data_IF_900886806947
#
_entry.id   IF_900886806947
#
_cell.length_a   1.000
_cell.length_b   1.000
_cell.length_c   1.000
_cell.angle_alpha   90.00
_cell.angle_beta   90.00
_cell.angle_gamma   90.00
#
_symmetry.space_group_name_H-M   'P 1'
#
loop_
_entity.id
_entity.type
_entity.pdbx_description
1 polymer ?
#
# COMPACT_ATOMS: atom_id res chain seq x y z
N UNK A 1 68.40 5.04 30.28
CA UNK A 1 68.05 3.92 30.54
C UNK A 1 66.96 2.98 29.81
N UNK A 2 67.23 2.20 29.14
CA UNK A 2 66.60 1.17 28.72
C UNK A 2 65.23 0.78 29.19
N UNK A 3 64.27 0.95 28.08
CA UNK A 3 62.91 -0.24 28.00
C UNK A 3 62.50 -0.31 26.72
N UNK A 4 63.34 -1.40 26.06
CA UNK A 4 62.20 -2.66 25.61
C UNK A 4 60.75 -2.36 25.35
N UNK A 5 60.73 -2.09 23.62
CA UNK A 5 59.55 -2.51 22.73
C UNK A 5 59.41 -3.87 22.85
N UNK A 6 57.76 -4.50 23.49
CA UNK A 6 57.17 -5.70 22.93
C UNK A 6 56.13 -5.70 22.07
N UNK A 7 56.36 -5.87 20.75
CA UNK A 7 55.53 -6.52 19.78
C UNK A 7 54.54 -7.22 20.08
N UNK A 8 53.37 -6.38 20.22
CA UNK A 8 52.22 -7.29 20.11
C UNK A 8 51.47 -7.35 18.29
N UNK A 9 51.90 -8.66 17.96
CA UNK A 9 51.34 -9.10 16.65
C UNK A 9 50.12 -9.81 16.68
N UNK A 10 49.41 -8.66 16.65
CA UNK A 10 47.69 -9.13 16.56
C UNK A 10 47.35 -9.44 15.43
N UNK A 11 47.02 -11.14 15.23
CA UNK A 11 46.80 -11.63 14.17
C UNK A 11 45.52 -11.15 13.94
N UNK A 12 45.11 -10.37 13.19
CA UNK A 12 43.56 -10.22 12.23
C UNK A 12 43.59 -11.68 11.76
N UNK A 13 42.63 -12.69 12.50
CA UNK A 13 41.82 -13.47 12.19
C UNK A 13 40.84 -12.94 11.20
N UNK A 14 40.81 -13.09 9.50
CA UNK A 14 39.63 -12.46 8.85
C UNK A 14 38.96 -13.89 8.40
N UNK A 15 38.08 -13.78 9.81
CA UNK A 15 37.05 -14.45 9.30
C UNK A 15 35.99 -14.40 8.36
N UNK A 16 36.73 -15.19 6.64
CA UNK A 16 35.71 -14.95 5.59
C UNK A 16 34.55 -15.56 6.41
N UNK A 17 33.31 -14.73 6.59
CA UNK A 17 31.44 -15.28 6.59
C UNK A 17 32.03 -15.04 5.49
N UNK A 18 31.88 -16.78 5.17
CA UNK A 18 30.84 -17.19 3.85
C UNK A 18 29.58 -16.66 3.93
N UNK A 19 28.58 -15.80 3.38
CA UNK A 19 27.67 -15.44 3.77
C UNK A 19 26.56 -16.70 3.24
N UNK A 20 26.67 -17.12 3.61
CA UNK A 20 25.41 -17.96 3.71
C UNK A 20 24.49 -17.66 2.92
N UNK A 21 24.17 -17.22 1.51
CA UNK A 21 22.58 -17.09 1.10
C UNK A 21 21.60 -17.41 1.80
N UNK A 22 20.78 -16.69 2.98
CA UNK A 22 19.77 -16.59 3.55
C UNK A 22 18.33 -16.67 2.56
N UNK A 23 17.64 -18.15 2.64
CA UNK A 23 16.86 -18.64 2.04
C UNK A 23 15.39 -18.02 2.95
N UNK A 24 15.12 -17.22 2.44
CA UNK A 24 13.50 -16.54 2.43
C UNK A 24 12.37 -17.56 2.59
N UNK A 25 11.69 -17.98 3.83
CA UNK A 25 10.47 -18.44 3.14
C UNK A 25 9.32 -17.14 3.42
N UNK A 26 8.01 -17.76 2.83
CA UNK A 26 7.11 -17.07 2.39
C UNK A 26 7.06 -16.29 3.65
N UNK A 27 6.65 -17.14 4.55
CA UNK A 27 6.24 -16.25 5.84
C UNK A 27 7.17 -15.41 6.51
N UNK A 28 8.58 -15.40 6.69
CA UNK A 28 9.66 -14.35 6.92
C UNK A 28 10.12 -13.28 5.43
N UNK A 29 9.34 -13.57 4.73
CA UNK A 29 9.35 -12.41 3.52
C UNK A 29 8.16 -11.54 3.97
N UNK A 30 7.06 -12.06 4.50
CA UNK A 30 5.75 -11.33 4.84
C UNK A 30 5.80 -10.61 5.93
N UNK A 31 6.47 -11.44 7.10
CA UNK A 31 6.66 -10.27 8.26
C UNK A 31 7.46 -9.13 8.43
N UNK A 32 8.62 -9.50 7.27
CA UNK A 32 9.88 -8.72 6.82
C UNK A 32 9.31 -7.47 6.47
N UNK A 33 8.34 -7.73 5.45
CA UNK A 33 7.68 -6.44 4.71
C UNK A 33 6.88 -6.16 5.20
N UNK A 34 5.66 -6.57 6.29
CA UNK A 34 5.07 -5.98 7.47
C UNK A 34 5.71 -4.56 8.50
N UNK A 35 7.26 -5.31 8.37
CA UNK A 35 7.84 -4.30 9.36
C UNK A 35 8.67 -2.88 8.58
N UNK A 36 8.83 -3.35 7.28
CA UNK A 36 9.39 -2.36 6.61
C UNK A 36 9.45 -1.55 5.67
N UNK A 37 8.03 -1.84 4.94
CA UNK A 37 7.49 -1.84 3.52
C UNK A 37 6.99 -0.04 3.73
N UNK A 38 7.22 0.92 3.01
CA UNK A 38 7.06 1.85 2.82
C UNK A 38 5.65 2.83 2.50
N UNK A 39 5.35 1.50 2.06
CA UNK A 39 3.63 1.93 1.81
C UNK A 39 2.80 1.60 3.00
N UNK A 40 2.99 0.87 3.75
CA UNK A 40 2.54 0.07 4.86
C UNK A 40 2.92 1.50 6.40
N UNK A 41 4.22 2.00 5.76
CA UNK A 41 4.46 3.14 7.04
C UNK A 41 3.94 4.36 6.75
N UNK A 42 3.75 4.56 5.88
CA UNK A 42 2.79 5.57 4.86
C UNK A 42 1.69 5.58 5.61
N UNK A 43 0.89 4.44 5.61
CA UNK A 43 -0.57 4.30 5.85
C UNK A 43 -0.72 4.61 7.48
N UNK A 44 0.66 4.19 8.25
CA UNK A 44 0.74 4.18 9.98
C UNK A 44 0.59 5.24 9.94
N UNK A 45 1.65 6.32 9.36
CA UNK A 45 1.33 7.83 9.82
C UNK A 45 0.27 8.52 8.84
N UNK A 46 -0.68 8.13 8.17
CA UNK A 46 -2.06 8.39 7.75
C UNK A 46 -2.58 8.11 9.28
N UNK A 47 -2.90 7.19 9.62
CA UNK A 47 -3.56 6.98 10.80
C UNK A 47 -3.04 7.83 12.54
N UNK A 48 -1.70 8.01 12.20
CA UNK A 48 -1.42 9.04 13.70
C UNK A 48 -1.81 10.63 13.15
N UNK A 49 -2.08 10.90 11.60
CA UNK A 49 -2.96 12.08 11.09
C UNK A 49 -4.33 12.24 11.75
N UNK A 50 -4.57 10.84 11.35
CA UNK A 50 -6.51 11.37 11.49
C UNK A 50 -6.32 11.14 13.23
N UNK A 51 -5.48 9.95 14.20
CA UNK A 51 -5.51 10.87 15.50
C UNK A 51 -5.69 12.09 15.81
N UNK A 52 -4.50 12.65 15.28
CA UNK A 52 -4.47 14.08 15.95
C UNK A 52 -5.66 15.31 15.21
N UNK A 53 -6.01 14.84 14.08
CA UNK A 53 -7.73 15.56 13.73
C UNK A 53 -8.87 15.35 14.29
N UNK A 54 -8.65 13.95 15.39
CA UNK A 54 -10.04 13.69 15.90
C UNK A 54 -9.50 14.58 17.60
N UNK A 55 -8.18 14.53 17.93
CA UNK A 55 -7.26 15.73 18.93
C UNK A 55 -7.93 16.66 18.69
N UNK A 56 -7.82 17.64 17.42
CA UNK A 56 -8.08 18.71 17.14
C UNK A 56 -9.33 19.14 17.45
N UNK A 57 -10.71 18.05 16.70
CA UNK A 57 -12.24 18.38 17.10
C UNK A 57 -12.48 17.72 17.95
N UNK A 58 -12.14 17.58 19.08
CA UNK A 58 -12.47 17.38 20.46
C UNK A 58 -12.10 18.87 21.01
N UNK A 59 -11.05 19.55 20.73
CA UNK A 59 -10.33 20.81 21.16
C UNK A 59 -11.14 22.09 20.88
N UNK A 60 -12.02 21.88 19.65
CA UNK A 60 -12.69 22.37 19.36
C UNK A 60 -14.09 22.96 19.88
N UNK A 61 -14.16 22.21 20.98
CA UNK A 61 -15.53 21.99 21.94
C UNK A 61 -15.09 23.01 22.98
N UNK A 62 -13.90 23.04 23.11
CA UNK A 62 -13.15 23.91 24.13
C UNK A 62 -13.13 25.58 23.61
N UNK A 63 -13.17 26.31 24.90
CA UNK A 63 -12.75 27.63 24.47
C UNK A 63 -11.57 28.44 23.68
N UNK A 64 -11.08 28.83 22.53
CA UNK A 64 -9.83 29.57 22.12
C UNK A 64 -9.52 30.69 23.44
N UNK A 65 -8.48 31.12 23.29
CA UNK A 65 -7.80 32.13 23.47
C UNK A 65 -6.77 32.64 22.03
N UNK A 66 -6.71 33.95 21.97
CA UNK A 66 -5.88 34.63 21.82
C UNK A 66 -4.90 35.81 21.75
N UNK A 67 -4.08 36.35 21.56
CA UNK A 67 -3.34 37.34 22.32
C UNK A 67 -2.99 38.00 20.62
N UNK A 68 -3.35 39.42 20.63
CA UNK A 68 -3.22 40.29 19.82
C UNK A 68 -2.51 41.28 19.82
N UNK A 69 -1.70 41.90 18.57
CA UNK A 69 -0.73 43.04 19.15
C UNK A 69 -0.89 44.03 17.72
N UNK A 70 -1.54 45.32 17.33
CA UNK A 70 -1.38 45.64 16.23
C UNK A 70 -0.70 46.79 16.58
N UNK A 71 0.25 47.63 15.60
CA UNK A 71 1.19 49.04 15.43
C UNK A 71 0.58 49.47 13.83
N UNK A 72 0.09 50.55 14.22
CA UNK A 72 -0.27 51.03 12.66
C UNK A 72 0.65 52.93 12.80
N UNK A 73 1.42 52.87 12.15
CA UNK A 73 2.20 54.66 11.43
C UNK A 73 1.69 54.95 10.62
N UNK A 74 0.89 56.40 10.77
CA UNK A 74 -0.06 57.05 9.99
C UNK A 74 0.94 58.28 9.19
N UNK A 75 1.19 58.55 8.41
CA UNK A 75 1.63 60.19 7.90
C UNK A 75 0.21 60.74 7.04
N UNK A 76 -0.04 61.64 7.69
CA UNK A 76 -0.99 62.27 6.84
C UNK A 76 -0.28 63.90 6.63
N UNK A 77 0.48 63.63 4.97
CA UNK A 77 0.88 65.23 4.92
C UNK A 77 0.32 66.77 4.59
N UNK A 78 -1.24 66.39 4.34
CA UNK A 78 -1.72 67.71 4.10
C UNK A 78 -2.75 67.92 5.21
N UNK A 79 -2.62 67.23 6.58
CA UNK A 79 -3.69 67.64 7.43
C UNK A 79 -2.59 68.74 8.20
N UNK A 80 -2.77 69.82 8.06
CA UNK A 80 -2.72 71.14 9.19
C UNK A 80 -2.84 71.46 10.40
N UNK A 81 -4.48 71.26 10.22
CA UNK A 81 -5.66 71.28 11.50
C UNK A 81 -6.19 69.86 11.35
N UNK A 82 -6.91 70.46 12.75
CA UNK A 82 -7.94 68.92 13.42
C UNK A 82 -9.01 70.15 14.13
N UNK A 83 -10.17 69.54 14.07
CA UNK A 83 -11.58 70.35 14.77
C UNK A 83 -11.75 69.44 15.97
N UNK A 84 -11.90 70.48 17.04
CA UNK A 84 -11.90 69.39 18.49
C UNK A 84 -13.51 70.56 18.57
N UNK A 85 -14.36 69.71 19.52
CA UNK A 85 -15.61 69.90 20.07
C UNK A 85 -15.41 69.92 21.34
N UNK A 86 -15.59 71.27 21.96
CA UNK A 86 -15.69 71.64 23.40
C UNK A 86 -16.81 72.72 23.52
N UNK A 87 -17.08 71.82 25.13
CA UNK A 87 -18.42 72.49 26.10
C UNK A 87 -19.25 73.73 25.47
N UNK A 88 -18.75 74.70 24.76
CA UNK A 88 -19.11 76.15 23.89
C UNK A 88 -19.01 76.21 22.72
N UNK A 89 -18.12 75.19 21.89
CA UNK A 89 -18.03 75.44 20.77
C UNK A 89 -16.80 74.68 19.97
N UNK A 90 -16.14 74.92 19.11
CA UNK A 90 -15.09 74.21 18.49
C UNK A 90 -13.66 74.90 18.09
N UNK A 91 -12.58 74.29 18.32
CA UNK A 91 -11.41 75.10 18.56
C UNK A 91 -10.45 74.24 17.58
N UNK A 92 -9.72 74.96 16.34
CA UNK A 92 -8.92 74.61 15.49
C UNK A 92 -7.69 73.72 16.33
N UNK A 93 -7.26 72.59 16.25
CA UNK A 93 -5.68 72.56 17.22
C UNK A 93 -5.11 72.29 15.86
N UNK A 94 -3.52 72.68 16.36
CA UNK A 94 -2.34 71.91 15.68
C UNK A 94 -2.40 70.11 15.97
N UNK A 95 -2.40 69.22 14.39
CA UNK A 95 -2.14 68.11 14.31
C UNK A 95 -0.97 68.04 13.78
N UNK A 96 -0.01 66.34 14.94
CA UNK A 96 0.87 66.46 13.96
C UNK A 96 0.76 65.31 12.60
N UNK A 97 1.54 65.90 11.92
CA UNK A 97 1.07 64.25 10.57
C UNK A 97 1.24 63.47 10.53
N UNK A 98 2.34 62.98 11.82
CA UNK A 98 3.11 61.42 11.93
C UNK A 98 1.57 60.71 12.89
N UNK A 99 0.58 59.93 13.19
CA UNK A 99 0.25 59.18 14.11
C UNK A 99 1.04 57.79 14.49
N UNK A 100 1.43 57.40 15.53
CA UNK A 100 1.08 56.05 16.10
C UNK A 100 0.37 55.70 16.51
N UNK A 101 -0.62 54.51 16.59
CA UNK A 101 -1.61 53.89 17.24
C UNK A 101 -0.86 52.30 17.23
N UNK A 102 -1.14 51.94 18.40
CA UNK A 102 -0.84 50.80 19.22
C UNK A 102 -2.15 50.00 19.79
N UNK A 103 -2.69 48.57 19.48
CA UNK A 103 -4.03 47.92 20.17
C UNK A 103 -3.11 46.93 20.82
N UNK A 104 -3.09 46.40 21.65
CA UNK A 104 -3.17 45.52 22.44
C UNK A 104 -4.45 44.47 23.02
N UNK A 105 -4.57 43.28 22.92
CA UNK A 105 -5.91 42.95 22.63
C UNK A 105 -5.51 41.22 23.15
N UNK A 106 -6.51 40.55 23.52
CA UNK A 106 -6.34 39.28 24.70
C UNK A 106 -7.99 38.83 24.55
N UNK A 107 -8.27 37.72 22.87
CA UNK A 107 -10.18 37.69 23.31
C UNK A 107 -9.62 35.86 23.67
N UNK A 108 -10.86 35.65 23.90
CA UNK A 108 -11.41 34.46 24.10
C UNK A 108 -12.77 33.94 23.60
N UNK A 109 -12.68 33.42 22.77
CA UNK A 109 -14.21 32.84 22.08
C UNK A 109 -14.40 31.06 22.17
N UNK A 110 -15.50 31.11 22.67
CA UNK A 110 -16.11 29.77 22.74
C UNK A 110 -17.52 29.50 21.74
N UNK A 111 -17.93 28.57 21.19
CA UNK A 111 -19.01 27.95 20.59
C UNK A 111 -20.06 27.04 21.54
N UNK A 112 -20.29 27.67 22.25
CA UNK A 112 -21.25 26.64 23.55
C UNK A 112 -22.20 25.66 22.41
N UNK A 113 -22.98 26.12 21.37
CA UNK A 113 -24.15 25.14 20.78
C UNK A 113 -24.01 25.54 19.34
N UNK A 114 -23.92 25.04 18.18
CA UNK A 114 -24.15 25.26 17.06
C UNK A 114 -24.87 24.16 16.29
N UNK A 115 -25.73 22.93 16.87
CA UNK A 115 -26.75 22.66 16.33
C UNK A 115 -26.21 20.91 16.31
N UNK A 116 -24.66 20.95 17.06
CA UNK A 116 -24.35 19.46 16.96
C UNK A 116 -23.59 19.70 16.26
N UNK A 117 -23.02 20.80 15.60
CA UNK A 117 -21.93 20.44 14.20
C UNK A 117 -20.71 20.42 14.87
N UNK A 118 -20.07 20.82 15.95
CA UNK A 118 -18.82 20.35 16.24
C UNK A 118 -18.34 19.29 16.90
N UNK A 119 -19.59 18.44 17.62
CA UNK A 119 -20.03 16.90 18.18
C UNK A 119 -20.24 16.14 16.93
N UNK A 120 -20.85 16.63 15.93
CA UNK A 120 -20.84 15.54 14.75
C UNK A 120 -19.33 15.64 13.92
N UNK A 121 -19.05 17.05 13.85
CA UNK A 121 -17.35 16.44 13.46
C UNK A 121 -16.50 15.51 14.18
N UNK A 122 -16.77 15.81 15.81
CA UNK A 122 -15.92 14.52 16.43
C UNK A 122 -16.16 13.12 15.78
N UNK A 123 -17.17 12.91 15.73
CA UNK A 123 -17.88 11.38 15.58
C UNK A 123 -17.36 11.38 13.88
N UNK A 124 -17.02 12.37 13.18
CA UNK A 124 -16.98 12.25 11.79
C UNK A 124 -15.59 11.37 11.91
N UNK A 125 -14.68 12.47 12.41
CA UNK A 125 -13.07 12.43 12.60
C UNK A 125 -12.67 10.96 12.84
N UNK A 126 -13.60 10.11 14.27
CA UNK A 126 -13.35 9.37 14.97
C UNK A 126 -13.76 7.85 13.81
N UNK A 127 -14.56 8.58 12.92
CA UNK A 127 -14.98 7.68 11.68
C UNK A 127 -14.09 7.14 10.85
N UNK A 128 -13.33 8.57 10.31
CA UNK A 128 -11.87 8.85 9.43
C UNK A 128 -10.53 7.84 9.92
N UNK A 129 -10.77 8.14 11.76
CA UNK A 129 -9.97 7.52 12.09
C UNK A 129 -9.82 5.46 12.21
N UNK A 130 -11.33 5.67 12.65
CA UNK A 130 -11.56 3.83 12.19
C UNK A 130 -10.89 3.56 10.63
N UNK A 131 -11.53 4.09 9.37
CA UNK A 131 -11.16 3.91 8.08
C UNK A 131 -10.01 4.17 7.87
N UNK A 132 -8.84 4.38 8.54
CA UNK A 132 -7.53 4.54 8.90
C UNK A 132 -6.57 3.22 8.98
N UNK A 133 -7.14 3.04 10.26
CA UNK A 133 -6.91 1.42 10.97
C UNK A 133 -7.44 0.42 10.03
N UNK A 134 -8.49 0.62 8.85
CA UNK A 134 -8.78 -0.74 7.95
C UNK A 134 -7.47 -0.40 7.10
N UNK A 135 -7.36 0.54 5.95
CA UNK A 135 -7.02 0.85 5.63
C UNK A 135 -5.26 0.59 5.38
N UNK A 136 -4.78 0.18 7.03
CA UNK A 136 -3.53 -0.38 7.11
C UNK A 136 -3.60 -1.66 6.81
N UNK A 137 -4.46 -2.61 7.26
CA UNK A 137 -4.82 -3.93 7.06
C UNK A 137 -5.23 -4.24 5.44
N UNK A 138 -6.09 -3.33 4.61
CA UNK A 138 -6.18 -3.56 3.44
C UNK A 138 -4.50 -2.82 2.50
N UNK A 139 -3.54 -2.15 2.90
CA UNK A 139 -2.50 -2.26 2.64
C UNK A 139 -1.99 -3.25 2.95
N UNK A 140 -1.77 -4.18 4.29
CA UNK A 140 -0.98 -5.26 4.29
C UNK A 140 -1.46 -6.17 4.05
N UNK A 141 -2.97 -6.46 3.40
CA UNK A 141 -3.26 -7.98 2.93
C UNK A 141 -2.66 -7.48 1.64
N UNK A 142 -3.03 -6.71 0.41
CA UNK A 142 -2.76 -6.29 -0.67
C UNK A 142 -0.77 -6.49 -1.04
N UNK A 143 0.03 -6.16 0.37
CA UNK A 143 1.38 -6.68 0.37
C UNK A 143 1.65 -8.03 0.51
N UNK A 144 0.81 -8.58 0.95
CA UNK A 144 0.80 -10.16 1.13
C UNK A 144 0.49 -11.12 0.44
N UNK A 145 -0.87 -10.52 -0.34
CA UNK A 145 -0.89 -11.04 -1.37
C UNK A 145 0.45 -11.03 -2.59
N UNK A 146 0.79 -10.18 -2.82
CA UNK A 146 1.90 -9.89 -3.81
C UNK A 146 3.03 -10.74 -3.57
N UNK A 147 3.42 -10.69 -2.46
CA UNK A 147 4.11 -11.64 -1.99
C UNK A 147 4.29 -13.20 -2.27
N UNK A 148 3.34 -13.09 -2.21
CA UNK A 148 2.46 -14.52 -2.34
C UNK A 148 2.59 -15.01 -3.83
N UNK A 149 2.10 -13.92 -4.55
CA UNK A 149 2.33 -13.99 -6.17
C UNK A 149 3.33 -14.25 -6.55
N UNK A 150 4.27 -13.34 -6.23
CA UNK A 150 6.01 -13.29 -6.24
C UNK A 150 6.42 -14.84 -5.86
N UNK A 151 6.70 -15.01 -5.00
CA UNK A 151 6.98 -16.21 -4.31
C UNK A 151 7.02 -17.39 -5.10
N UNK A 152 5.76 -17.68 -5.12
CA UNK A 152 5.21 -18.90 -6.05
C UNK A 152 6.00 -19.06 -7.52
N UNK A 153 5.73 -17.86 -7.80
CA UNK A 153 6.09 -17.34 -9.28
C UNK A 153 7.69 -17.80 -8.98
N UNK A 154 8.46 -17.50 -8.51
CA UNK A 154 9.84 -17.53 -7.94
C UNK A 154 9.79 -19.48 -7.89
N UNK A 155 9.08 -19.89 -7.25
CA UNK A 155 9.20 -21.14 -7.07
C UNK A 155 9.01 -22.22 -8.61
N UNK A 156 8.09 -21.57 -8.99
CA UNK A 156 7.79 -22.13 -10.69
C UNK A 156 9.04 -22.12 -11.50
N UNK A 157 9.84 -20.78 -11.46
CA UNK A 157 10.57 -20.48 -12.51
C UNK A 157 11.85 -21.38 -11.80
N UNK A 158 12.42 -21.61 -10.76
CA UNK A 158 13.24 -22.57 -10.30
C UNK A 158 12.95 -23.66 -10.62
N UNK A 159 11.92 -24.52 -10.84
CA UNK A 159 11.47 -25.89 -11.17
C UNK A 159 11.77 -25.95 -12.72
N UNK A 160 10.74 -24.48 -13.47
CA UNK A 160 11.15 -24.70 -14.95
C UNK A 160 12.97 -24.60 -15.26
N UNK A 161 13.43 -23.96 -15.03
CA UNK A 161 14.86 -23.95 -14.90
C UNK A 161 15.67 -25.49 -14.88
N UNK A 162 15.04 -26.34 -13.77
CA UNK A 162 15.77 -27.67 -13.44
C UNK A 162 15.14 -28.89 -14.96
N UNK A 163 13.91 -28.29 -15.04
CA UNK A 163 13.26 -29.17 -16.29
C UNK A 163 14.30 -28.64 -17.50
N UNK A 164 14.39 -27.39 -18.07
CA UNK A 164 15.30 -27.26 -19.26
C UNK A 164 16.66 -27.44 -18.73
N UNK A 165 17.47 -27.38 -17.84
CA UNK A 165 18.22 -28.07 -17.54
C UNK A 165 18.73 -29.96 -18.18
N UNK A 166 17.74 -30.54 -17.47
CA UNK A 166 17.38 -31.70 -17.53
C UNK A 166 17.26 -32.17 -19.01
N UNK A 167 16.32 -31.12 -20.15
CA UNK A 167 16.51 -31.17 -21.56
C UNK A 167 17.74 -30.85 -21.99
N UNK A 168 18.73 -29.69 -21.91
CA UNK A 168 19.74 -30.18 -22.05
C UNK A 168 20.92 -31.07 -22.55
N UNK A 169 20.88 -31.75 -21.37
CA UNK A 169 21.87 -32.97 -20.62
C UNK A 169 21.26 -33.90 -21.41
N UNK A 170 19.81 -33.98 -22.02
CA UNK A 170 19.22 -35.04 -22.96
C UNK A 170 20.16 -34.67 -24.65
N UNK A 171 20.14 -33.41 -24.77
CA UNK A 171 20.71 -32.84 -25.85
C UNK A 171 22.23 -33.01 -26.05
N UNK A 172 22.63 -32.77 -25.07
CA UNK A 172 24.23 -33.00 -25.09
C UNK A 172 24.26 -34.74 -25.19
N UNK A 173 23.86 -35.66 -24.83
CA UNK A 173 23.79 -37.00 -25.29
C UNK A 173 23.58 -37.29 -26.66
N UNK A 174 22.49 -36.90 -27.14
CA UNK A 174 22.39 -36.90 -28.53
C UNK A 174 23.14 -36.37 -29.77
N UNK A 175 23.55 -35.09 -29.13
CA UNK A 175 24.75 -34.45 -30.10
C UNK A 175 25.74 -35.29 -30.16
N UNK A 176 26.53 -36.03 -28.67
CA UNK A 176 27.62 -36.94 -28.80
C UNK A 176 27.33 -38.02 -29.67
N UNK A 177 25.82 -38.65 -28.73
CA UNK A 177 25.99 -39.72 -29.83
C UNK A 177 25.89 -39.69 -31.77
N UNK A 178 25.34 -38.71 -32.30
CA UNK A 178 25.32 -38.51 -33.12
C UNK A 178 26.22 -38.45 -33.93
N UNK A 179 27.62 -37.76 -33.43
CA UNK A 179 29.36 -37.31 -33.72
C UNK A 179 29.58 -38.41 -34.11
N UNK A 180 29.49 -39.70 -32.98
CA UNK A 180 29.80 -40.86 -32.88
C UNK A 180 29.30 -41.58 -34.14
N UNK A 181 27.59 -41.17 -34.81
CA UNK A 181 27.35 -41.92 -35.94
C UNK A 181 27.91 -41.46 -37.04
N UNK A 182 28.21 -40.01 -37.17
CA UNK A 182 28.83 -39.55 -38.19
C UNK A 182 30.33 -40.28 -38.63
N UNK A 183 31.53 -40.34 -37.60
CA UNK A 183 32.14 -40.69 -37.65
C UNK A 183 32.26 -42.26 -37.94
N UNK A 184 31.48 -43.18 -37.91
CA UNK A 184 30.98 -44.24 -38.72
C UNK A 184 30.24 -44.34 -39.72
N UNK A 185 30.03 -42.99 -40.06
CA UNK A 185 29.16 -42.82 -41.53
C UNK A 185 27.80 -43.42 -41.38
N UNK A 186 26.79 -43.27 -40.31
CA UNK A 186 25.83 -43.83 -39.85
C UNK A 186 24.73 -42.62 -39.72
N UNK A 187 25.42 -41.50 -40.10
CA UNK A 187 24.79 -40.47 -39.55
C UNK A 187 25.55 -38.89 -41.01
N UNK A 188 24.26 -38.55 -41.22
CA UNK A 188 24.97 -36.93 -42.11
C UNK A 188 24.96 -36.08 -41.36
N UNK A 189 26.30 -35.08 -41.92
CA UNK A 189 26.89 -34.03 -41.15
C UNK A 189 25.62 -33.11 -40.59
N UNK A 190 24.86 -33.08 -41.64
CA UNK A 190 23.48 -31.78 -42.07
C UNK A 190 22.84 -32.68 -40.36
N UNK A 191 22.33 -33.89 -40.11
CA UNK A 191 21.42 -33.94 -38.93
C UNK A 191 22.24 -33.96 -37.63
N UNK A 192 23.77 -34.19 -37.97
CA UNK A 192 24.68 -33.76 -36.58
C UNK A 192 24.81 -31.95 -36.19
N UNK A 193 24.56 -31.09 -37.33
CA UNK A 193 24.27 -29.78 -37.09
C UNK A 193 22.90 -29.62 -36.12
N UNK A 194 21.97 -29.89 -36.70
CA UNK A 194 20.36 -30.22 -36.18
C UNK A 194 20.61 -30.46 -34.43
N UNK A 195 21.19 -31.60 -34.63
CA UNK A 195 21.44 -31.41 -32.79
C UNK A 195 22.61 -31.03 -32.17
N UNK A 196 23.59 -30.31 -32.53
CA UNK A 196 24.10 -29.10 -32.30
C UNK A 196 23.10 -27.67 -32.10
N UNK A 197 22.21 -27.77 -33.21
CA UNK A 197 21.39 -26.08 -32.78
C UNK A 197 20.61 -26.32 -31.52
N UNK A 198 19.60 -28.01 -31.31
CA UNK A 198 19.01 -28.04 -30.08
C UNK A 198 19.66 -27.97 -29.15
N UNK A 199 21.00 -28.56 -28.85
CA UNK A 199 21.46 -28.18 -27.57
C UNK A 199 21.74 -26.44 -27.38
N UNK A 200 22.21 -25.64 -28.32
CA UNK A 200 22.30 -24.06 -28.41
C UNK A 200 20.94 -23.69 -27.91
N UNK A 201 19.87 -23.98 -28.32
CA UNK A 201 18.74 -23.63 -28.16
C UNK A 201 18.12 -23.83 -26.46
N UNK A 202 18.59 -25.08 -26.25
CA UNK A 202 18.29 -25.44 -24.81
C UNK A 202 18.88 -24.94 -24.18
N UNK A 203 20.68 -24.48 -24.26
CA UNK A 203 21.37 -23.16 -23.62
C UNK A 203 20.38 -21.82 -23.60
N UNK A 204 20.18 -21.94 -24.46
CA UNK A 204 19.61 -20.48 -24.76
C UNK A 204 18.19 -20.16 -23.64
N UNK A 205 17.57 -21.24 -23.82
CA UNK A 205 16.06 -21.45 -22.83
C UNK A 205 16.45 -21.71 -21.66
N UNK A 206 17.61 -22.07 -21.41
CA UNK A 206 18.18 -22.14 -19.60
C UNK A 206 18.53 -20.77 -19.11
N UNK A 207 19.00 -20.03 -20.17
CA UNK A 207 19.58 -18.35 -19.32
C UNK A 207 18.30 -17.14 -19.49
N UNK A 208 17.67 -17.67 -20.28
CA UNK A 208 16.26 -16.90 -20.70
C UNK A 208 15.32 -17.18 -19.12
N UNK A 209 15.34 -18.35 -18.78
CA UNK A 209 14.35 -18.93 -17.48
C UNK A 209 15.46 -18.51 -16.13
N UNK A 210 16.78 -18.77 -16.45
CA UNK A 210 17.44 -18.00 -15.37
C UNK A 210 17.34 -16.86 -14.75
N UNK A 211 17.44 -15.47 -16.07
CA UNK A 211 16.98 -14.14 -16.16
C UNK A 211 15.52 -13.69 -15.81
N UNK A 212 14.53 -14.59 -15.86
CA UNK A 212 13.32 -14.30 -15.73
C UNK A 212 13.53 -14.77 -14.04
N UNK A 213 14.38 -15.50 -13.57
CA UNK A 213 14.37 -15.89 -12.09
C UNK A 213 14.78 -14.84 -11.33
N UNK A 214 15.77 -14.05 -11.87
CA UNK A 214 16.13 -13.27 -11.32
C UNK A 214 15.78 -11.67 -11.29
N UNK A 215 14.63 -12.01 -12.42
CA UNK A 215 13.83 -10.47 -12.29
C UNK A 215 12.56 -10.65 -11.29
N UNK A 216 12.45 -11.50 -11.10
CA UNK A 216 10.72 -11.73 -10.27
C UNK A 216 11.42 -12.05 -8.73
N UNK A 217 12.90 -12.72 -8.56
CA UNK A 217 13.79 -11.63 -6.96
C UNK A 217 13.80 -10.92 -7.02
N UNK A 218 14.19 -10.17 -7.91
CA UNK A 218 14.57 -8.44 -7.75
C UNK A 218 12.96 -7.70 -7.86
N UNK A 219 12.00 -8.20 -8.78
CA UNK A 219 10.71 -7.27 -7.97
C UNK A 219 10.54 -7.71 -6.21
N UNK A 220 10.53 -9.17 -5.83
CA UNK A 220 10.34 -9.43 -4.50
C UNK A 220 10.84 -8.72 -3.39
N UNK A 221 12.54 -8.54 -3.58
CA UNK A 221 13.42 -7.38 -3.31
C UNK A 221 13.40 -6.10 -3.11
N UNK A 222 12.89 -5.62 -4.17
CA UNK A 222 11.88 -4.27 -3.89
C UNK A 222 10.91 -4.18 -3.26
N UNK A 223 9.68 -5.26 -3.60
CA UNK A 223 8.71 -5.29 -2.42
C UNK A 223 8.63 -5.12 -1.38
N UNK A 224 9.82 -6.00 -0.21
CA UNK A 224 10.49 -6.07 0.51
C UNK A 224 11.15 -4.85 1.19
N UNK A 225 11.57 -4.12 0.15
CA UNK A 225 12.84 -2.80 0.51
C UNK A 225 14.06 -3.09 0.86
N UNK A 226 14.68 -4.86 0.49
CA UNK A 226 15.97 -4.76 0.59
C UNK A 226 17.05 -4.37 -0.45
N UNK A 227 17.65 -3.22 -0.19
CA UNK A 227 18.76 -2.50 -1.07
C UNK A 227 19.84 -3.32 -1.22
N UNK A 228 20.77 -2.85 -2.04
CA UNK A 228 21.62 -3.76 -2.04
C UNK A 228 21.92 -5.18 -2.96
N UNK A 229 23.36 -5.26 -2.70
CA UNK A 229 23.60 -6.49 -3.91
C UNK A 229 23.50 -7.86 -2.94
N UNK A 230 23.32 -8.01 -1.65
CA UNK A 230 23.17 -8.69 -0.99
C UNK A 230 22.72 -9.87 -1.57
N UNK A 231 23.01 -11.52 -1.54
CA UNK A 231 22.70 -12.79 -2.55
C UNK A 231 21.60 -12.73 -1.67
N UNK A 232 19.77 -12.79 -2.57
CA UNK A 232 18.39 -12.93 -1.91
C UNK A 232 18.02 -14.53 -2.82
N UNK A 233 17.48 -15.24 -2.21
CA UNK A 233 16.46 -16.37 -2.47
C UNK A 233 15.77 -16.71 -2.10
N UNK A 234 14.66 -17.42 -2.53
CA UNK A 234 13.45 -17.94 -2.00
C UNK A 234 13.82 -19.53 -1.56
N UNK A 235 13.26 -20.09 -0.19
CA UNK A 235 13.66 -21.27 0.20
C UNK A 235 12.33 -22.24 -0.48
N UNK A 236 13.18 -23.65 -1.13
CA UNK A 236 11.83 -23.86 -2.01
C UNK A 236 11.26 -25.11 -0.12
N UNK A 237 9.86 -25.19 -0.57
CA UNK A 237 9.44 -25.92 0.15
C UNK A 237 10.19 -27.54 0.65
N UNK A 238 10.50 -27.55 1.25
CA UNK A 238 11.17 -28.97 2.04
C UNK A 238 9.86 -30.10 1.80
N UNK A 239 10.60 -31.43 0.74
CA UNK A 239 10.01 -32.61 0.38
C UNK A 239 8.85 -33.17 1.14
N UNK A 240 8.53 -33.10 2.18
CA UNK A 240 7.70 -33.63 3.04
C UNK A 240 6.44 -33.42 2.87
N UNK A 241 6.06 -31.91 2.19
CA UNK A 241 4.49 -32.01 1.66
C UNK A 241 5.13 -31.51 -0.02
N UNK A 242 4.62 -33.11 -0.49
CA UNK A 242 4.86 -33.14 -2.24
C UNK A 242 4.08 -31.70 -3.02
N UNK A 243 4.77 -31.03 -3.49
CA UNK A 243 4.20 -30.26 -4.17
C UNK A 243 3.04 -30.58 -5.07
N UNK A 244 2.58 -31.53 -5.27
CA UNK A 244 1.75 -32.44 -6.17
C UNK A 244 0.16 -32.78 -5.12
N UNK A 245 0.22 -32.98 -3.88
CA UNK A 245 -0.29 -32.99 -2.55
C UNK A 245 -1.31 -31.28 -2.42
N UNK A 246 -0.34 -30.62 -2.73
CA UNK A 246 -0.89 -29.38 -2.28
C UNK A 246 -2.11 -28.85 -3.34
N UNK A 247 -1.45 -29.08 -4.91
CA UNK A 247 -1.87 -28.77 -6.25
C UNK A 247 -3.58 -29.90 -6.41
N UNK A 248 -3.19 -31.19 -5.27
CA UNK A 248 -4.62 -31.86 -6.06
C UNK A 248 -5.99 -31.75 -4.59
N UNK A 249 -5.38 -30.58 -3.36
CA UNK A 249 -5.82 -30.35 -2.23
C UNK A 249 -7.84 -30.00 -3.17
N UNK A 250 -8.58 -30.30 -2.26
CA UNK A 250 -9.96 -30.15 -2.59
C UNK A 250 -10.44 -28.44 -2.62
N UNK A 251 -11.02 -27.62 -3.44
CA UNK A 251 -11.05 -26.45 -3.87
C UNK A 251 -12.15 -26.38 -3.35
N UNK A 252 -12.34 -25.58 -2.12
CA UNK A 252 -13.39 -24.97 -1.47
C UNK A 252 -14.40 -24.26 -2.14
N UNK A 253 -15.99 -24.26 -1.33
CA UNK A 253 -16.90 -23.93 -1.74
C UNK A 253 -17.00 -22.28 -2.14
N UNK A 254 -17.18 -21.72 -3.93
CA UNK A 254 -17.11 -20.03 -3.85
C UNK A 254 -17.36 -19.58 -3.10
N UNK A 255 -18.77 -19.91 -2.57
CA UNK A 255 -20.13 -19.14 -1.98
C UNK A 255 -19.53 -19.02 -0.20
N UNK A 256 -19.21 -19.86 0.36
CA UNK A 256 -18.28 -20.12 1.68
C UNK A 256 -17.03 -19.15 1.65
N UNK A 257 -16.84 -18.91 0.76
CA UNK A 257 -15.17 -18.26 0.69
C UNK A 257 -15.72 -16.80 0.44
N UNK A 258 -16.77 -16.32 -0.41
CA UNK A 258 -17.18 -14.95 -0.32
C UNK A 258 -18.19 -14.94 0.90
N UNK A 259 -18.92 -15.59 1.75
CA UNK A 259 -19.56 -15.23 2.70
C UNK A 259 -18.48 -14.79 3.49
N UNK A 260 -17.51 -15.69 3.86
CA UNK A 260 -16.15 -15.17 5.02
C UNK A 260 -15.75 -13.91 4.40
N UNK A 261 -15.41 -13.86 3.31
CA UNK A 261 -14.70 -12.65 2.74
C UNK A 261 -15.39 -11.41 3.27
N UNK A 262 -16.98 -11.42 2.49
CA UNK A 262 -17.71 -10.33 3.01
C UNK A 262 -17.91 -9.78 4.69
N UNK A 263 -17.43 -11.05 5.28
CA UNK A 263 -17.58 -10.52 6.94
C UNK A 263 -16.68 -10.06 7.43
N UNK A 264 -15.33 -10.65 6.80
CA UNK A 264 -13.79 -10.01 7.62
C UNK A 264 -13.36 -9.15 6.27
N UNK A 265 -13.30 -9.06 5.59
CA UNK A 265 -12.08 -7.62 4.45
C UNK A 265 -12.46 -7.04 4.86
N UNK A 266 -11.13 -5.90 4.83
CA UNK A 266 -11.45 -4.52 5.22
C UNK A 266 -11.87 -3.61 4.49
N UNK A 267 -11.62 -4.23 3.18
CA UNK A 267 -12.29 -3.26 2.08
C UNK A 267 -13.74 -2.64 2.14
N UNK A 268 -14.19 -4.12 2.02
CA UNK A 268 -15.59 -4.11 2.34
C UNK A 268 -16.03 -3.32 4.20
N UNK A 269 -15.65 -3.45 4.92
CA UNK A 269 -15.61 -2.79 6.02
C UNK A 269 -15.53 -1.18 5.96
N UNK A 270 -14.58 -0.93 5.51
CA UNK A 270 -14.06 0.40 4.90
C UNK A 270 -15.16 1.40 4.19
N UNK A 271 -15.25 0.69 2.88
CA UNK A 271 -16.98 0.87 2.47
C UNK A 271 -18.09 1.35 3.17
N UNK A 272 -18.52 0.65 4.12
CA UNK A 272 -19.57 0.39 5.49
C UNK A 272 -19.47 1.97 6.03
N UNK A 273 -18.15 1.97 6.33
CA UNK A 273 -17.59 2.88 7.27
C UNK A 273 -18.02 4.56 6.49
N UNK A 274 -17.47 4.38 5.24
CA UNK A 274 -17.98 5.50 4.27
C UNK A 274 -19.35 5.94 3.94
N UNK A 275 -20.44 4.64 4.33
CA UNK A 275 -21.63 5.11 4.70
C UNK A 275 -21.79 5.94 5.36
N UNK A 276 -21.24 5.11 6.93
CA UNK A 276 -21.47 5.52 8.00
C UNK A 276 -21.12 7.27 7.96
N UNK A 277 -20.17 7.87 7.53
CA UNK A 277 -19.88 8.86 7.60
C UNK A 277 -20.33 9.40 6.84
N UNK A 278 -21.34 8.82 5.72
CA UNK A 278 -21.81 9.89 5.01
C UNK A 278 -23.07 10.60 5.83
N UNK A 279 -23.47 9.31 6.87
CA UNK A 279 -25.00 9.64 7.53
C UNK A 279 -24.59 11.17 8.54
N UNK A 280 -23.28 10.65 9.06
CA UNK A 280 -22.91 12.43 10.10
C UNK A 280 -22.52 13.20 9.07
N UNK A 281 -22.47 13.19 8.27
CA UNK A 281 -21.82 14.61 7.16
C UNK A 281 -23.47 15.17 6.97
N UNK A 282 -24.42 13.85 6.86
CA UNK A 282 -25.76 15.28 6.71
C UNK A 282 -26.56 15.48 7.66
N UNK A 283 -25.68 14.98 9.24
CA UNK A 283 -26.42 15.45 10.29
C UNK A 283 -25.60 17.35 10.38
N UNK A 284 -24.27 17.26 10.37
CA UNK A 284 -23.60 18.14 10.14
C UNK A 284 -23.80 19.29 8.86
N UNK A 285 -24.70 18.77 8.23
CA UNK A 285 -25.19 19.64 7.17
C UNK A 285 -26.59 20.65 7.50
N UNK A 286 -27.17 19.31 8.16
CA UNK A 286 -28.68 20.02 8.71
C UNK A 286 -28.60 20.92 9.72
N UNK A 287 -27.51 20.82 10.53
CA UNK A 287 -27.04 21.74 11.68
C UNK A 287 -26.67 23.29 11.27
N UNK A 288 -26.46 23.43 10.16
CA UNK A 288 -26.82 24.59 9.56
C UNK A 288 -28.21 25.95 9.63
N UNK A 289 -28.77 24.51 9.84
CA UNK A 289 -30.32 25.41 9.97
C UNK A 289 -30.69 26.09 11.84
N UNK A 290 -29.89 25.09 12.69
CA UNK A 290 -29.71 25.64 13.88
C UNK A 290 -29.40 26.72 14.33
N UNK A 291 -29.86 27.50 15.79
CA UNK A 291 -29.28 28.12 16.48
C UNK A 291 -27.57 28.18 16.51
N UNK A 292 -26.43 29.35 16.65
CA UNK A 292 -25.32 28.93 16.99
C UNK A 292 -25.20 29.94 18.62
N UNK A 293 -24.57 29.42 19.62
CA UNK A 293 -24.84 30.09 20.94
C UNK A 293 -23.14 30.31 21.13
N UNK A 294 -22.52 31.64 21.00
CA UNK A 294 -21.24 31.62 21.31
C UNK A 294 -21.04 32.32 22.06
N UNK A 295 -19.96 32.21 23.71
CA UNK A 295 -19.12 32.97 24.54
C UNK A 295 -18.29 33.66 23.72
N UNK A 296 -17.87 35.02 24.27
CA UNK A 296 -16.63 35.96 23.59
C UNK A 296 -16.73 36.18 25.16
N UNK A 297 -15.08 36.99 25.81
CA UNK A 297 -14.61 37.37 26.45
C UNK A 297 -13.50 38.26 25.66
N UNK A 298 -13.65 39.62 26.38
CA UNK A 298 -12.04 40.14 25.98
C UNK A 298 -11.45 41.31 26.56
N UNK A 299 -10.13 41.34 26.74
CA UNK A 299 -9.30 42.18 27.49
C UNK A 299 -8.51 43.21 26.07
N UNK A 300 -8.66 44.85 26.63
CA UNK A 300 -7.84 45.13 25.30
C UNK A 300 -7.18 46.56 26.12
N UNK A 301 -6.04 46.94 25.58
CA UNK A 301 -5.71 48.47 25.78
C UNK A 301 -5.43 48.98 24.50
N UNK A 302 -5.20 50.79 24.32
CA UNK A 302 -4.73 50.67 22.70
C UNK A 302 -3.78 52.48 23.45
N UNK A 303 -3.06 52.45 22.87
CA UNK A 303 -1.95 53.57 22.90
C UNK A 303 -2.34 55.00 21.44
N UNK A 304 -1.90 55.70 21.50
CA UNK A 304 -2.22 57.26 20.39
C UNK A 304 -0.95 57.95 20.61
N UNK A 305 -0.06 58.04 19.59
CA UNK A 305 1.25 59.34 19.94
C UNK A 305 0.39 60.89 20.04
N UNK A 306 -0.95 60.75 19.33
CA UNK A 306 -1.43 62.41 19.51
C UNK A 306 -1.99 62.57 20.91
N UNK A 307 -2.01 61.80 22.00
CA UNK A 307 -2.28 61.50 23.48
C UNK A 307 -1.04 62.11 24.04
N UNK A 308 -1.43 63.33 25.08
CA UNK A 308 -0.62 63.94 25.84
C UNK A 308 -0.05 63.12 27.01
N UNK A 309 -0.29 62.29 27.75
CA UNK A 309 -0.21 60.38 28.50
C UNK A 309 0.54 59.87 28.19
N UNK A 310 1.68 59.64 29.20
CA UNK A 310 2.64 58.14 28.75
C UNK A 310 1.75 57.16 28.47
N UNK A 311 2.74 56.23 27.81
CA UNK A 311 2.43 54.59 27.33
C UNK A 311 1.41 54.13 28.45
N UNK A 312 2.14 54.19 29.60
CA UNK A 312 1.81 53.59 30.93
C UNK A 312 0.14 54.13 31.09
N UNK A 313 0.37 55.47 31.22
CA UNK A 313 -0.90 55.52 31.39
C UNK A 313 -2.08 55.64 30.64
N UNK A 314 -1.71 55.79 29.05
CA UNK A 314 -2.81 55.26 28.28
C UNK A 314 -3.34 53.42 28.65
N UNK A 315 -2.20 52.69 28.33
CA UNK A 315 -2.55 51.23 28.50
C UNK A 315 -3.51 51.33 30.11
N UNK A 316 -3.32 52.26 31.22
CA UNK A 316 -4.15 51.83 32.23
C UNK A 316 -5.91 52.63 32.05
N UNK A 317 -5.78 53.69 31.40
CA UNK A 317 -6.68 54.37 31.21
C UNK A 317 -7.71 53.71 30.03
N UNK A 318 -6.99 53.44 29.08
CA UNK A 318 -8.06 52.80 27.45
C UNK A 318 -8.00 51.04 28.17
N UNK A 319 -7.72 50.32 29.27
CA UNK A 319 -7.87 49.27 29.64
C UNK A 319 -9.40 49.22 29.76
N UNK A 320 -10.07 48.20 28.69
CA UNK A 320 -11.67 47.35 28.63
C UNK A 320 -11.45 46.18 28.80
N UNK A 321 -12.51 45.61 29.39
CA UNK A 321 -12.81 43.80 29.70
C UNK A 321 -14.41 43.84 29.20
N UNK A 322 -14.82 43.00 28.43
CA UNK A 322 -15.78 42.93 28.10
C UNK A 322 -16.44 41.29 28.16
N UNK A 323 -17.64 40.80 28.44
CA UNK A 323 -18.30 39.10 28.08
C UNK A 323 -19.35 39.26 27.10
N UNK A 324 -19.41 38.58 26.79
CA UNK A 324 -20.40 38.90 25.98
C UNK A 324 -21.23 37.58 25.26
N UNK A 325 -22.70 37.14 25.33
CA UNK A 325 -23.11 36.18 24.97
C UNK A 325 -23.76 36.33 23.18
N UNK A 326 -23.66 35.71 22.29
CA UNK A 326 -24.22 35.80 20.71
C UNK A 326 -25.10 34.60 20.19
N UNK A 327 -25.73 35.36 20.46
CA UNK A 327 -27.05 33.94 19.68
C UNK A 327 -27.31 34.28 17.95
N UNK A 328 -27.11 33.40 16.83
CA UNK A 328 -27.21 33.65 16.00
C UNK A 328 -28.58 32.57 15.49
N UNK A 329 -29.26 33.13 14.76
CA UNK A 329 -30.58 32.04 14.15
C UNK A 329 -30.38 32.46 12.58
N UNK A 330 -30.07 31.78 11.99
CA UNK A 330 -30.20 31.99 10.31
C UNK A 330 -31.84 31.90 9.96
N UNK A 331 -32.41 33.07 9.54
CA UNK A 331 -33.89 33.06 9.07
C UNK A 331 -34.00 32.58 7.65
N UNK A 332 -32.96 33.31 7.16
CA UNK A 332 -32.97 33.41 5.34
C UNK A 332 -31.14 32.83 4.63
N UNK A 333 -31.24 31.75 3.93
CA UNK A 333 -29.23 31.35 4.11
C UNK A 333 -29.63 31.29 2.47
N UNK A 334 -30.26 31.85 1.57
CA UNK A 334 -30.28 31.81 0.34
C UNK A 334 -30.33 30.06 -0.44
N UNK A 335 -31.13 29.48 0.66
CA UNK A 335 -30.74 27.60 -0.24
C UNK A 335 -29.75 27.12 0.76
N UNK A 336 -28.72 27.70 0.98
CA UNK A 336 -27.48 26.98 1.11
C UNK A 336 -27.25 25.64 2.11
N UNK A 337 -28.44 25.73 2.97
CA UNK A 337 -28.45 24.49 3.86
C UNK A 337 -29.18 23.72 3.84
N UNK A 338 -30.40 24.22 2.72
CA UNK A 338 -30.91 23.05 2.00
C UNK A 338 -29.86 22.42 0.66
N UNK A 339 -29.43 23.10 0.15
CA UNK A 339 -28.30 22.26 -0.56
C UNK A 339 -27.20 21.67 -0.44
N UNK A 340 -26.87 21.72 0.52
CA UNK A 340 -25.74 21.29 0.98
C UNK A 340 -26.68 19.67 2.09
N UNK A 341 -27.24 19.44 2.76
CA UNK A 341 -28.28 18.94 3.42
C UNK A 341 -28.62 17.82 1.59
N UNK A 342 -28.88 18.34 0.85
CA UNK A 342 -29.14 17.43 -0.75
C UNK A 342 -28.20 17.01 -1.01
N UNK A 343 -26.96 17.69 -1.00
CA UNK A 343 -25.39 17.11 -2.07
C UNK A 343 -24.69 15.79 -0.72
N UNK A 344 -24.79 16.37 0.39
CA UNK A 344 -24.80 15.13 1.36
C UNK A 344 -25.82 13.79 1.18
N UNK A 345 -26.88 13.98 0.77
CA UNK A 345 -27.74 13.03 0.86
C UNK A 345 -26.91 12.19 -0.49
N UNK A 346 -26.73 12.83 -1.92
CA UNK A 346 -26.13 12.00 -2.98
C UNK A 346 -25.19 11.79 -2.72
N UNK A 347 -24.12 12.05 -2.09
CA UNK A 347 -22.82 11.74 -1.57
C UNK A 347 -23.16 10.08 -0.66
N UNK A 348 -24.11 10.53 0.09
CA UNK A 348 -24.34 8.72 0.56
C UNK A 348 -25.04 7.45 -0.30
N UNK A 349 -25.99 8.15 -1.06
CA UNK A 349 -25.95 7.22 -2.14
C UNK A 349 -25.11 6.64 -3.08
N UNK A 350 -24.18 7.94 -3.64
CA UNK A 350 -23.00 7.60 -4.08
C UNK A 350 -22.49 6.19 -3.20
N UNK A 351 -21.73 6.45 -2.53
CA UNK A 351 -21.04 5.49 -1.12
C UNK A 351 -21.75 4.25 -0.88
N UNK A 352 -23.71 4.26 -0.93
CA UNK A 352 -23.82 2.80 -0.90
C UNK A 352 -23.84 2.15 -2.52
N UNK A 353 -23.82 2.67 -3.37
CA UNK A 353 -23.19 2.62 -4.82
C UNK A 353 -22.35 1.97 -4.69
N UNK A 354 -21.14 2.78 -4.04
CA UNK A 354 -20.09 2.12 -4.48
C UNK A 354 -19.42 0.66 -3.12
N UNK A 355 -20.50 0.97 -2.28
CA UNK A 355 -20.08 -0.29 -1.26
C UNK A 355 -20.84 -1.58 -2.47
N UNK A 356 -22.03 -1.25 -2.87
CA UNK A 356 -22.37 -2.57 -3.67
C UNK A 356 -21.25 -2.99 -4.89
N UNK A 357 -20.67 -2.27 -5.66
CA UNK A 357 -19.86 -2.04 -6.10
C UNK A 357 -18.44 -3.14 -5.93
N UNK A 358 -18.16 -2.42 -4.50
CA UNK A 358 -16.85 -3.13 -3.95
C UNK A 358 -17.61 -4.92 -3.51
N UNK A 359 -18.71 -5.08 -2.68
CA UNK A 359 -18.95 -6.10 -3.03
C UNK A 359 -18.91 -7.15 -4.36
N UNK A 360 -19.23 -6.47 -5.35
CA UNK A 360 -19.62 -7.66 -6.74
C UNK A 360 -17.79 -7.15 -7.27
N UNK A 361 -16.69 -6.83 -6.87
CA UNK A 361 -15.70 -6.58 -7.10
C UNK A 361 -14.61 -7.87 -6.46
N UNK A 362 -15.30 -7.95 -5.12
CA UNK A 362 -14.97 -8.69 -4.34
C UNK A 362 -14.95 -10.25 -4.45
N UNK A 363 -16.90 -9.95 -5.09
CA UNK A 363 -16.97 -11.92 -5.68
C UNK A 363 -16.16 -11.98 -6.81
N UNK A 364 -15.84 -11.13 -8.00
CA UNK A 364 -15.57 -11.59 -9.05
C UNK A 364 -13.77 -11.57 -8.72
N UNK A 365 -13.04 -11.07 -7.84
CA UNK A 365 -12.05 -12.04 -7.45
C UNK A 365 -11.81 -13.38 -7.42
N UNK A 366 -12.78 -13.36 -6.07
CA UNK A 366 -12.74 -14.38 -5.86
C UNK A 366 -13.37 -15.63 -6.54
N UNK A 367 -14.23 -15.28 -7.72
CA UNK A 367 -14.52 -16.27 -8.56
C UNK A 367 -13.12 -16.69 -9.86
N UNK A 368 -12.78 -15.50 -9.77
CA UNK A 368 -11.57 -15.99 -10.61
C UNK A 368 -10.53 -16.76 -9.97
N UNK A 369 -10.34 -16.93 -9.12
CA UNK A 369 -9.56 -17.37 -8.27
C UNK A 369 -9.63 -18.70 -8.34
N UNK A 370 -11.31 -19.07 -7.92
CA UNK A 370 -11.66 -20.39 -8.14
C UNK A 370 -12.02 -20.92 -9.15
N UNK A 371 -12.10 -20.42 -10.28
CA UNK A 371 -12.14 -20.97 -11.38
C UNK A 371 -10.79 -20.98 -12.23
N UNK A 372 -9.94 -20.43 -11.60
CA UNK A 372 -8.48 -20.86 -12.16
C UNK A 372 -7.85 -22.14 -10.94
N UNK A 373 -7.95 -21.77 -10.08
CA UNK A 373 -8.00 -23.28 -8.81
C UNK A 373 -8.46 -24.55 -9.88
N UNK A 374 -9.88 -24.56 -10.03
CA UNK A 374 -10.93 -25.86 -10.58
C UNK A 374 -9.87 -25.98 -11.99
N UNK A 375 -9.53 -25.04 -12.58
CA UNK A 375 -9.51 -25.49 -14.09
C UNK A 375 -7.90 -25.85 -14.09
N UNK A 376 -6.99 -24.95 -13.27
CA UNK A 376 -5.65 -25.31 -13.29
C UNK A 376 -5.24 -26.97 -12.68
N UNK A 377 -6.07 -27.26 -11.48
CA UNK A 377 -6.07 -28.20 -11.02
C UNK A 377 -6.32 -29.80 -12.17
N UNK A 378 -7.39 -29.31 -13.22
CA UNK A 378 -7.87 -30.14 -14.10
C UNK A 378 -6.98 -30.49 -15.03
N UNK A 379 -6.23 -29.06 -15.43
CA UNK A 379 -5.18 -29.25 -16.69
C UNK A 379 -4.03 -29.92 -15.72
N UNK A 380 -3.79 -29.87 -14.45
CA UNK A 380 -2.42 -30.61 -13.42
C UNK A 380 -2.99 -31.89 -13.58
N UNK A 381 -4.18 -32.42 -13.62
CA UNK A 381 -4.00 -33.89 -13.69
C UNK A 381 -4.35 -34.35 -15.01
N UNK A 382 -4.87 -33.95 -15.73
CA UNK A 382 -4.56 -34.63 -17.50
C UNK A 382 -2.82 -34.40 -17.98
N UNK A 383 -2.45 -33.21 -17.56
CA UNK A 383 -0.48 -33.19 -18.03
C UNK A 383 0.32 -34.13 -17.09
N UNK A 384 0.03 -34.99 -15.84
CA UNK A 384 0.44 -35.58 -15.50
C UNK A 384 0.11 -36.91 -15.78
N UNK A 385 -1.04 -37.38 -16.96
CA UNK A 385 -1.48 -38.32 -17.63
C UNK A 385 -0.22 -38.11 -19.09
N UNK A 386 -0.14 -37.16 -19.44
CA UNK A 386 0.47 -36.60 -21.19
C UNK A 386 1.69 -36.90 -20.61
N UNK A 387 2.28 -36.29 -19.34
CA UNK A 387 3.67 -36.58 -18.69
C UNK A 387 4.02 -38.02 -19.06
N UNK A 388 3.69 -38.65 -18.85
CA UNK A 388 3.50 -40.24 -18.71
C UNK A 388 3.80 -40.88 -19.91
N UNK A 389 2.76 -40.40 -21.07
CA UNK A 389 2.77 -40.57 -22.30
C UNK A 389 4.00 -40.28 -23.20
N UNK A 390 3.98 -39.10 -23.23
CA UNK A 390 5.16 -38.43 -23.84
C UNK A 390 6.82 -39.06 -22.85
N UNK A 391 6.52 -39.28 -22.10
CA UNK A 391 7.81 -39.85 -21.79
C UNK A 391 8.00 -41.14 -22.14
N UNK A 392 7.25 -42.21 -22.31
CA UNK A 392 6.91 -43.33 -22.48
C UNK A 392 7.34 -43.30 -23.74
N UNK A 393 6.76 -42.36 -24.95
CA UNK A 393 6.98 -42.06 -26.16
C UNK A 393 8.55 -41.83 -26.79
N UNK A 394 8.54 -40.74 -25.97
CA UNK A 394 10.21 -40.25 -26.19
C UNK A 394 11.44 -41.27 -26.11
N UNK A 395 11.15 -42.02 -24.86
CA UNK A 395 12.29 -43.44 -24.58
C UNK A 395 11.99 -44.45 -25.83
N UNK A 396 11.14 -44.99 -26.35
CA UNK A 396 10.88 -45.62 -27.43
C UNK A 396 11.69 -44.95 -28.23
N UNK A 397 11.39 -43.77 -28.70
CA UNK A 397 12.09 -42.96 -30.03
C UNK A 397 13.67 -42.87 -29.74
N UNK A 398 13.99 -42.41 -28.54
CA UNK A 398 15.59 -42.68 -28.02
C UNK A 398 15.93 -44.06 -28.33
N UNK A 399 15.52 -44.94 -28.03
CA UNK A 399 15.90 -46.36 -28.20
C UNK A 399 16.16 -46.71 -29.78
N UNK A 400 14.93 -46.09 -30.57
CA UNK A 400 14.77 -46.58 -32.35
C UNK A 400 15.96 -45.67 -33.05
N UNK A 401 16.14 -44.56 -32.10
CA UNK A 401 17.35 -43.58 -32.37
C UNK A 401 18.68 -44.07 -32.13
N UNK A 402 19.10 -44.95 -31.26
CA UNK A 402 20.41 -45.69 -30.84
C UNK A 402 20.62 -46.84 -31.74
N UNK A 403 19.89 -47.18 -32.47
CA UNK A 403 19.45 -48.50 -33.65
C UNK A 403 19.64 -48.00 -34.98
N UNK A 404 19.13 -46.69 -35.05
CA UNK A 404 19.27 -46.45 -36.70
C UNK A 404 17.62 -46.65 -37.32
N UNK A 405 17.27 -46.84 -36.51
CA UNK A 405 16.01 -47.27 -36.77
C UNK A 405 14.44 -46.17 -36.75
N UNK A 406 15.18 -44.85 -36.00
CA UNK A 406 14.19 -43.66 -36.73
C UNK A 406 15.09 -42.24 -36.83
N UNK A 407 14.43 -41.26 -37.12
CA UNK A 407 15.34 -40.10 -38.22
C UNK A 407 15.17 -39.24 -37.07
N UNK A 408 16.47 -38.46 -37.02
CA UNK A 408 16.42 -37.16 -36.07
C UNK A 408 15.36 -36.77 -35.69
N UNK A 409 14.44 -36.03 -36.99
CA UNK A 409 13.23 -35.43 -36.57
C UNK A 409 12.21 -35.62 -35.68
N UNK A 410 12.12 -36.72 -35.64
CA UNK A 410 10.96 -37.59 -34.70
C UNK A 410 11.74 -37.81 -33.49
N UNK A 411 12.74 -37.95 -33.32
CA UNK A 411 13.97 -38.02 -31.76
C UNK A 411 13.23 -36.28 -31.51
N UNK A 412 13.75 -34.95 -31.71
CA UNK A 412 13.39 -34.04 -31.37
C UNK A 412 12.42 -33.77 -31.52
N UNK A 413 11.28 -33.85 -32.40
CA UNK A 413 9.83 -33.68 -32.15
C UNK A 413 9.17 -34.27 -30.82
N UNK A 414 9.69 -35.88 -30.16
CA UNK A 414 9.21 -36.34 -29.69
C UNK A 414 10.03 -35.72 -27.81
N UNK A 415 10.94 -34.83 -27.94
CA UNK A 415 11.43 -34.31 -27.12
C UNK A 415 11.29 -33.49 -26.73
N UNK A 416 10.09 -32.35 -28.08
CA UNK A 416 9.89 -31.42 -27.95
C UNK A 416 8.81 -31.54 -26.67
N UNK A 417 8.05 -32.95 -27.41
CA UNK A 417 6.79 -32.76 -26.92
C UNK A 417 6.91 -32.96 -25.62
N UNK A 418 7.97 -33.60 -25.12
CA UNK A 418 7.82 -33.87 -23.71
C UNK A 418 8.52 -32.73 -22.67
N UNK A 419 9.28 -31.53 -23.18
CA UNK A 419 9.25 -31.14 -22.72
C UNK A 419 8.51 -30.16 -22.32
N UNK A 420 7.55 -29.21 -23.47
CA UNK A 420 6.08 -28.73 -23.54
C UNK A 420 5.11 -29.48 -22.21
N UNK A 421 4.92 -30.92 -22.64
CA UNK A 421 4.17 -31.81 -21.61
C UNK A 421 4.26 -31.65 -20.09
N UNK A 422 6.00 -31.16 -19.76
CA UNK A 422 6.59 -31.11 -18.59
C UNK A 422 6.17 -29.93 -17.84
N UNK A 423 6.73 -29.24 -18.70
CA UNK A 423 6.28 -27.42 -18.85
C UNK A 423 4.50 -27.16 -18.59
N UNK A 424 4.06 -27.37 -19.25
CA UNK A 424 2.35 -27.59 -18.65
C UNK A 424 1.86 -28.25 -17.59
N UNK A 425 2.74 -28.73 -17.19
CA UNK A 425 2.33 -29.73 -16.03
C UNK A 425 2.44 -28.84 -14.90
N UNK A 426 4.20 -28.25 -14.82
CA UNK A 426 4.26 -27.58 -14.18
C UNK A 426 3.81 -26.11 -13.85
N UNK A 427 3.49 -25.33 -14.50
CA UNK A 427 2.79 -24.19 -14.69
C UNK A 427 1.57 -24.36 -14.04
N UNK A 428 0.74 -26.07 -14.39
CA UNK A 428 -1.12 -25.60 -14.14
C UNK A 428 -0.70 -26.23 -12.56
N UNK A 429 0.36 -27.23 -12.14
CA UNK A 429 0.87 -27.64 -10.81
C UNK A 429 0.75 -25.81 -9.93
N UNK A 430 1.86 -25.12 -10.80
CA UNK A 430 2.02 -23.82 -9.50
C UNK A 430 0.73 -22.92 -9.28
N UNK A 431 0.06 -22.45 -10.57
CA UNK A 431 -0.92 -21.96 -10.77
C UNK A 431 -1.70 -22.13 -9.80
N UNK A 432 -2.34 -23.72 -9.71
CA UNK A 432 -3.22 -24.52 -8.87
C UNK A 432 -2.48 -24.21 -7.44
N UNK A 433 -1.46 -24.40 -7.13
CA UNK A 433 -1.35 -23.87 -5.59
C UNK A 433 -1.74 -22.30 -5.11
N UNK A 434 -1.36 -21.29 -6.34
CA UNK A 434 -1.26 -20.42 -5.83
C UNK A 434 -2.66 -20.17 -5.67
N UNK A 435 -3.66 -20.25 -6.52
CA UNK A 435 -4.84 -19.98 -6.56
C UNK A 435 -5.82 -20.74 -5.29
N UNK A 436 -5.45 -21.89 -4.87
CA UNK A 436 -5.81 -22.45 -3.64
C UNK A 436 -5.86 -21.41 -2.37
N UNK A 437 -4.11 -21.08 -2.63
CA UNK A 437 -3.46 -20.00 -0.94
C UNK A 437 -4.03 -18.90 -1.35
N UNK A 438 -5.01 -18.30 -1.97
CA UNK A 438 -5.39 -17.41 -2.76
C UNK A 438 -6.85 -17.35 -1.80
N UNK A 439 -7.07 -18.22 -2.41
CA UNK A 439 -9.02 -18.88 -2.12
C UNK A 439 -8.83 -18.94 -0.26
N UNK A 440 -7.54 -19.68 0.69
CA UNK A 440 -7.56 -19.65 1.40
C UNK A 440 -7.24 -18.34 2.50
N UNK A 441 -6.48 -17.31 1.98
CA UNK A 441 -6.35 -16.11 2.14
C UNK A 441 -7.47 -15.29 2.47
N UNK A 442 -8.61 -15.15 1.37
CA UNK A 442 -9.80 -14.69 1.51
C UNK A 442 -10.69 -15.61 2.53
N UNK A 443 -10.95 -16.68 2.84
CA UNK A 443 -11.38 -17.24 3.72
C UNK A 443 -11.16 -17.08 4.88
N UNK A 444 -9.73 -16.49 5.30
CA UNK A 444 -9.20 -16.72 6.64
C UNK A 444 -9.76 -14.91 7.08
N UNK A 445 -10.34 -15.02 8.46
CA UNK A 445 -10.41 -13.85 9.54
C UNK A 445 -9.14 -12.77 9.32
N UNK A 446 -8.87 -12.09 9.14
CA UNK A 446 -7.36 -10.86 9.16
C UNK A 446 -7.42 -11.02 10.72
N UNK A 447 -6.12 -11.14 10.82
CA UNK A 447 -5.85 -10.77 12.12
C UNK A 447 -6.05 -9.54 12.78
N UNK A 448 -6.72 -9.70 14.01
CA UNK A 448 -7.05 -7.94 14.13
C UNK A 448 -5.42 -7.71 14.76
N UNK A 449 -4.86 -6.92 13.98
CA UNK A 449 -3.93 -6.09 14.42
C UNK A 449 -3.24 -5.62 16.03
N UNK A 450 -2.99 -6.51 17.06
CA UNK A 450 -2.59 -5.86 18.22
C UNK A 450 -1.93 -5.37 18.35
N UNK A 451 -1.80 -4.32 17.85
CA UNK A 451 -1.12 -3.06 17.92
C UNK A 451 -0.70 -3.09 19.70
#
# INVERSE_FOLDING_TARGET
MKKLLTGALTLMLTASVSAQTKLWTLQECIDYAMQHNITLQRARLQLQSAKEDVSQSKAALLPSLNASTSHNLGYRPWQDSGITTVTNGTVNTKVDKTSYNGSYGLNASWTVWNGNRNRNQVKLNRLTEEQAELEIQETANSIQEKIAQLYVQILYLKEAVKVNEASLETSRKNEERGREMVEVGKMSKADLAQLSAQRSNDEYNIVSAQAQVENYKLQLKQLLEILGDEAFDVATPDAAMTTNEMALADVPALMSVYEQALATRPEIQSAEMAVKSSDVSIDIAKAGRMPTVSLQASASASTNSLANNDWSDQMKSNFNTGAGVSVSVPIFDQRQTKTNVNKARIQRESNLLALQDQQKQLYQTIENYWLDATTNQQKFRAAMATVESEQQSYDLLQEKFNVGLTNIVELMAGKDNLLVAKQNQLQSKYMTILNLQMLKFYSRPTPSSSL
#
